data_IF_933080500223
#
_entry.id   IF_933080500223
#
_cell.length_a   1.000
_cell.length_b   1.000
_cell.length_c   1.000
_cell.angle_alpha   90.00
_cell.angle_beta   90.00
_cell.angle_gamma   90.00
#
_symmetry.space_group_name_H-M   'P 1'
#
loop_
_entity.id
_entity.type
_entity.pdbx_description
1 polymer ?
#
# COMPACT_ATOMS: atom_id res chain seq x y z
N UNK A 1 10.91 -22.94 -9.68
CA UNK A 1 10.28 -22.81 -9.08
C UNK A 1 9.47 -21.79 -8.58
N UNK A 2 8.42 -21.33 -9.67
CA UNK A 2 6.93 -20.24 -9.38
C UNK A 2 6.32 -20.48 -8.50
N UNK A 3 6.02 -20.28 -7.22
CA UNK A 3 4.70 -20.43 -6.51
C UNK A 3 4.49 -18.88 -6.17
N UNK A 4 3.69 -18.28 -6.29
CA UNK A 4 2.74 -17.54 -5.42
C UNK A 4 1.84 -16.92 -6.61
N UNK A 5 0.82 -17.71 -7.42
CA UNK A 5 -0.16 -17.19 -7.79
C UNK A 5 -1.56 -16.61 -6.66
N UNK A 6 -1.61 -15.41 -6.97
CA UNK A 6 -2.64 -14.90 -6.31
C UNK A 6 -4.05 -15.24 -6.43
N UNK A 7 -4.74 -16.14 -5.34
CA UNK A 7 -5.20 -16.69 -4.92
C UNK A 7 -6.72 -15.52 -5.12
N UNK A 8 -7.24 -15.31 -6.48
CA UNK A 8 -8.33 -14.32 -6.99
C UNK A 8 -9.91 -14.58 -6.47
N UNK A 9 -9.76 -15.59 -5.85
CA UNK A 9 -10.96 -16.22 -6.23
C UNK A 9 -11.53 -17.26 -4.63
N UNK A 10 -12.22 -16.67 -3.67
CA UNK A 10 -12.73 -17.71 -2.67
C UNK A 10 -13.74 -18.80 -3.14
N UNK A 11 -13.81 -19.71 -3.22
CA UNK A 11 -14.79 -20.20 -3.74
C UNK A 11 -16.43 -20.31 -2.75
N UNK A 12 -17.22 -19.29 -3.27
CA UNK A 12 -18.59 -19.38 -2.93
C UNK A 12 -19.47 -18.76 -4.12
N UNK A 13 -20.47 -19.68 -5.04
CA UNK A 13 -21.28 -18.71 -6.08
C UNK A 13 -22.23 -18.20 -5.34
N UNK A 14 -22.43 -17.16 -5.62
CA UNK A 14 -23.61 -16.29 -5.69
C UNK A 14 -23.43 -14.85 -6.32
N UNK A 15 -23.99 -14.35 -7.41
CA UNK A 15 -23.57 -13.26 -8.64
C UNK A 15 -23.29 -13.50 -9.18
N UNK A 16 -23.58 -13.53 -10.40
CA UNK A 16 -22.31 -12.53 -11.69
C UNK A 16 -21.61 -11.44 -11.78
N UNK A 17 -20.07 -11.41 -11.12
CA UNK A 17 -19.60 -10.41 -10.98
C UNK A 17 -18.23 -11.05 -11.63
N UNK A 18 -18.01 -9.98 -12.90
CA UNK A 18 -16.94 -11.33 -13.19
C UNK A 18 -15.87 -10.57 -12.48
N UNK A 19 -15.11 -11.60 -12.10
CA UNK A 19 -13.89 -11.31 -11.25
C UNK A 19 -12.97 -11.39 -12.47
N UNK A 20 -12.10 -10.21 -13.36
CA UNK A 20 -11.34 -10.31 -13.88
C UNK A 20 -10.04 -9.82 -13.36
N UNK A 21 -9.31 -10.86 -12.92
CA UNK A 21 -7.95 -10.26 -12.21
C UNK A 21 -7.00 -9.79 -13.12
N UNK A 22 -7.23 -8.27 -12.93
CA UNK A 22 -6.54 -7.66 -13.77
C UNK A 22 -5.33 -7.23 -12.99
N UNK A 23 -4.04 -7.84 -12.99
CA UNK A 23 -2.95 -8.07 -12.00
C UNK A 23 -2.24 -5.94 -12.21
N UNK A 24 -2.95 -6.08 -10.94
CA UNK A 24 -2.12 -4.30 -10.79
C UNK A 24 -0.89 -3.99 -11.23
N UNK A 25 -0.62 -3.22 -11.41
CA UNK A 25 0.73 -2.61 -11.68
C UNK A 25 1.55 -2.52 -10.87
N UNK A 26 2.56 -2.82 -10.45
CA UNK A 26 3.60 -3.10 -9.10
C UNK A 26 3.23 -1.72 -8.73
N UNK A 27 3.64 -0.39 -9.38
CA UNK A 27 3.61 1.04 -9.33
C UNK A 27 2.31 1.13 -8.74
N UNK A 28 1.75 0.82 -8.85
CA UNK A 28 -0.21 1.22 -8.36
C UNK A 28 0.13 0.40 -6.97
N UNK A 29 0.27 -0.76 -6.79
CA UNK A 29 0.49 -1.51 -5.29
C UNK A 29 1.38 -0.77 -4.61
N UNK A 30 2.82 -0.09 -5.43
CA UNK A 30 3.58 0.63 -4.13
C UNK A 30 3.14 2.26 -4.11
N UNK A 31 2.15 2.58 -4.58
CA UNK A 31 1.84 4.08 -4.27
C UNK A 31 1.11 4.01 -3.51
N UNK A 32 1.11 4.80 -2.23
CA UNK A 32 0.50 4.92 -1.07
C UNK A 32 -0.95 5.58 -1.22
N UNK A 33 -1.78 5.01 -0.72
CA UNK A 33 -3.52 5.92 -0.90
C UNK A 33 -4.09 6.16 0.06
N UNK A 34 -3.29 6.03 1.49
CA UNK A 34 -3.69 6.85 2.36
C UNK A 34 -3.21 7.05 4.03
N UNK A 35 -3.32 7.59 4.82
CA UNK A 35 -2.13 7.56 6.17
C UNK A 35 -3.16 7.40 7.27
N UNK A 36 -2.80 7.15 8.04
CA UNK A 36 -3.16 7.50 10.02
C UNK A 36 -2.42 7.94 10.99
N UNK A 37 -2.89 8.46 11.56
CA UNK A 37 -2.32 8.01 12.81
C UNK A 37 -3.47 8.05 14.17
N UNK A 38 -3.47 6.74 14.54
CA UNK A 38 -4.33 5.91 15.86
C UNK A 38 -3.28 6.53 16.97
N UNK A 39 -4.56 6.32 18.28
CA UNK A 39 -4.05 6.26 19.37
C UNK A 39 -3.22 5.31 20.14
N UNK A 40 -3.55 3.95 19.03
CA UNK A 40 -2.85 3.26 19.77
C UNK A 40 -1.50 2.43 18.97
N UNK A 41 -1.00 3.56 17.87
CA UNK A 41 -0.11 3.75 16.95
C UNK A 41 0.90 4.49 17.46
N UNK A 42 2.01 3.77 17.50
CA UNK A 42 3.43 4.66 18.08
C UNK A 42 3.94 5.30 16.86
N UNK A 43 3.44 5.62 15.54
CA UNK A 43 3.55 6.82 14.69
C UNK A 43 2.80 6.47 13.82
N UNK A 44 2.63 6.94 12.35
CA UNK A 44 1.80 7.57 11.86
C UNK A 44 2.05 6.17 10.80
N UNK A 45 1.12 5.44 10.30
CA UNK A 45 0.75 4.36 9.41
C UNK A 45 0.47 4.76 8.20
N UNK A 46 0.75 3.89 7.08
CA UNK A 46 0.65 4.34 5.60
C UNK A 46 0.09 3.07 5.02
N UNK A 47 -0.79 3.28 4.27
CA UNK A 47 -1.45 2.57 3.38
C UNK A 47 -0.98 2.11 2.06
N UNK A 48 -0.82 1.03 1.77
CA UNK A 48 -0.32 0.54 0.65
C UNK A 48 -1.25 0.93 -0.84
N UNK A 49 -0.68 1.03 -2.13
CA UNK A 49 -1.70 0.91 -3.06
C UNK A 49 -3.09 -0.24 -3.59
N UNK A 50 -2.09 -1.31 -3.08
CA UNK A 50 -3.39 -2.63 -3.21
C UNK A 50 -4.36 -2.70 -2.17
N UNK A 51 -4.08 -1.39 -0.71
CA UNK A 51 -4.82 -1.33 -0.08
C UNK A 51 -4.77 -2.97 1.40
N UNK A 52 -3.52 -3.54 1.08
CA UNK A 52 -3.72 -4.56 2.17
C UNK A 52 -2.57 -4.62 3.33
N UNK A 53 -2.17 -3.16 3.35
CA UNK A 53 -1.09 -3.09 4.14
C UNK A 53 -0.86 -2.10 5.09
N UNK A 54 -0.84 -2.00 6.59
CA UNK A 54 -0.48 -0.79 6.87
C UNK A 54 1.06 -0.67 7.58
N UNK A 55 1.96 0.16 7.03
CA UNK A 55 3.28 0.02 7.81
C UNK A 55 3.51 1.96 8.25
N UNK A 56 4.33 1.49 8.82
CA UNK A 56 5.04 2.46 9.28
C UNK A 56 5.78 3.39 7.92
N UNK A 57 6.50 4.74 8.33
CA UNK A 57 7.66 4.96 6.80
C UNK A 57 9.03 4.07 6.92
N UNK A 58 9.39 3.56 7.81
CA UNK A 58 10.45 2.48 7.29
C UNK A 58 9.73 1.40 7.10
N UNK A 59 9.41 1.06 7.65
CA UNK A 59 8.59 -0.14 7.18
C UNK A 59 8.29 -0.22 5.67
N UNK A 60 7.42 0.97 5.03
CA UNK A 60 7.15 0.94 3.90
C UNK A 60 8.26 1.33 3.00
N UNK A 61 9.35 1.72 3.28
CA UNK A 61 10.44 1.78 2.41
C UNK A 61 10.76 0.67 2.52
N UNK A 62 11.40 -0.12 3.62
CA UNK A 62 11.78 -1.39 3.27
C UNK A 62 11.02 -2.51 2.32
N UNK A 63 9.74 -2.70 2.83
CA UNK A 63 9.12 -3.61 1.86
C UNK A 63 9.05 -2.90 0.24
N UNK A 64 9.03 -1.69 -0.22
CA UNK A 64 8.39 -1.49 -1.50
C UNK A 64 10.10 -1.58 -2.03
N UNK A 65 10.95 -1.73 -1.33
CA UNK A 65 12.51 -1.62 -2.00
C UNK A 65 12.06 -2.80 -2.09
N UNK A 66 12.28 -4.20 -1.70
CA UNK A 66 11.80 -5.43 -1.66
C UNK A 66 11.48 -5.84 -2.73
N UNK A 67 10.25 -5.49 -3.09
CA UNK A 67 9.77 -5.30 -4.67
C UNK A 67 10.46 -5.00 -6.01
N UNK A 68 11.05 -4.02 -5.47
CA UNK A 68 12.14 -3.58 -6.76
C UNK A 68 11.69 -2.00 -7.01
N UNK A 69 11.37 -1.32 -6.31
CA UNK A 69 10.64 0.48 -6.05
C UNK A 69 10.64 0.93 -4.56
N UNK A 70 11.67 1.91 -4.49
CA UNK A 70 12.13 2.31 -3.21
C UNK A 70 10.77 3.58 -2.93
N UNK A 71 10.09 3.37 -2.42
CA UNK A 71 8.78 4.77 -2.32
C UNK A 71 9.23 4.95 -1.05
N UNK A 72 9.23 6.24 -0.68
CA UNK A 72 8.93 6.84 0.90
C UNK A 72 7.70 8.08 0.54
N UNK A 73 6.46 7.32 1.45
CA UNK A 73 5.08 8.02 1.35
C UNK A 73 5.02 9.45 1.54
N UNK A 74 6.02 9.33 2.68
CA UNK A 74 5.78 10.99 2.84
C UNK A 74 6.22 12.50 1.56
N UNK A 75 7.61 11.96 1.21
CA UNK A 75 7.55 12.44 -0.36
C UNK A 75 6.58 12.46 -0.82
N UNK A 76 6.35 10.80 -1.49
CA UNK A 76 5.12 10.84 -2.48
C UNK A 76 3.62 11.59 -2.20
N UNK A 77 3.41 11.71 -1.01
CA UNK A 77 2.12 12.58 -0.68
C UNK A 77 2.51 13.76 -0.94
N UNK A 78 3.80 14.36 -0.38
CA UNK A 78 4.16 16.01 -0.59
C UNK A 78 4.38 16.14 -2.04
N UNK A 79 4.89 15.31 -3.06
CA UNK A 79 4.98 15.88 -4.46
C UNK A 79 3.49 15.43 -5.22
N UNK A 80 2.81 14.84 -4.60
CA UNK A 80 1.35 14.85 -5.09
C UNK A 80 0.67 16.25 -4.14
N UNK A 81 1.36 17.28 -4.09
CA UNK A 81 0.59 18.67 -3.32
C UNK A 81 -0.46 18.28 -2.01
N UNK A 82 -0.16 16.86 -1.32
CA UNK A 82 -0.86 16.63 -0.22
C UNK A 82 0.44 18.04 1.42
N UNK A 83 -0.78 18.27 2.01
CA UNK A 83 -0.02 19.22 3.18
C UNK A 83 0.40 17.87 4.41
N UNK A 84 2.00 18.17 4.25
CA UNK A 84 2.65 17.19 5.72
C UNK A 84 1.68 17.31 6.81
N UNK A 85 1.27 16.01 7.48
CA UNK A 85 0.40 16.30 8.72
C UNK A 85 1.69 17.14 9.71
N UNK A 86 1.42 17.80 10.77
CA UNK A 86 2.36 17.99 11.57
C UNK A 86 2.59 17.46 12.78
N UNK A 87 1.94 15.67 12.87
CA UNK A 87 3.21 14.84 13.54
C UNK A 87 4.49 14.85 12.96
N UNK A 88 4.64 14.75 11.61
CA UNK A 88 5.68 14.63 10.72
C UNK A 88 7.04 15.94 11.10
N UNK A 89 7.98 15.61 11.50
CA UNK A 89 9.06 16.55 10.90
C UNK A 89 9.88 15.84 9.94
N UNK A 90 10.52 16.76 8.69
CA UNK A 90 10.64 16.38 7.46
C UNK A 90 13.10 16.53 8.41
#
# INVERSE_FOLDING_TARGET
MSKKGFDCCDEEPSGEQACECISQALEDQVTPNGSRFLAVDKERMYRTGDGKLWLSREEYKAWSRELGMEVDPIVWFTRMGHPLPPDIKL
#
